data_IF_046833816270
#
_entry.id   IF_046833816270
#
_cell.length_a   1.000
_cell.length_b   1.000
_cell.length_c   1.000
_cell.angle_alpha   90.00
_cell.angle_beta   90.00
_cell.angle_gamma   90.00
#
_symmetry.space_group_name_H-M   'P 1'
#
loop_
_entity.id
_entity.type
_entity.pdbx_description
1 polymer ?
#
# COMPACT_ATOMS: atom_id res chain seq x y z
N UNK A 1 11.22 12.27 -11.26
CA UNK A 1 11.11 10.93 -12.61
C UNK A 1 10.87 9.91 -12.42
N UNK A 2 10.57 8.92 -11.17
CA UNK A 2 10.51 7.39 -11.27
C UNK A 2 8.45 7.15 -11.25
N UNK A 3 7.81 8.53 -10.60
CA UNK A 3 7.16 8.94 -10.52
C UNK A 3 6.28 9.07 -11.71
N UNK A 4 7.24 10.46 -12.54
CA UNK A 4 6.49 10.99 -13.76
C UNK A 4 6.66 9.75 -14.54
N UNK A 5 7.44 9.03 -14.77
CA UNK A 5 7.48 7.91 -15.62
C UNK A 5 6.42 7.03 -15.47
N UNK A 6 5.42 6.77 -14.52
CA UNK A 6 4.36 6.08 -13.98
C UNK A 6 3.34 6.73 -14.77
N UNK A 7 3.29 8.19 -14.25
CA UNK A 7 2.38 9.00 -14.71
C UNK A 7 2.01 8.31 -15.97
N UNK A 8 3.08 9.43 -17.24
CA UNK A 8 3.03 9.07 -18.07
C UNK A 8 2.94 7.52 -19.15
N UNK A 9 3.15 6.36 -18.62
CA UNK A 9 2.78 5.41 -18.77
C UNK A 9 1.57 5.19 -18.90
N UNK A 10 0.63 5.48 -17.39
CA UNK A 10 -0.77 5.37 -17.09
C UNK A 10 -1.43 6.56 -18.10
N UNK A 11 -0.94 6.84 -18.65
CA UNK A 11 -1.65 8.69 -19.91
C UNK A 11 -2.11 9.72 -19.08
N UNK A 12 -1.44 9.75 -18.01
CA UNK A 12 -1.84 10.99 -16.60
C UNK A 12 -0.58 11.66 -17.03
N UNK A 13 -0.75 13.30 -16.70
CA UNK A 13 0.08 14.45 -15.98
C UNK A 13 0.58 13.65 -15.44
N UNK A 14 2.44 14.44 -15.61
CA UNK A 14 3.22 14.01 -14.85
C UNK A 14 3.16 14.67 -13.58
N UNK A 15 2.32 15.46 -12.99
CA UNK A 15 2.34 16.51 -11.76
C UNK A 15 0.97 15.33 -11.05
N UNK A 16 0.73 14.29 -11.93
CA UNK A 16 -0.64 13.41 -10.91
C UNK A 16 -0.18 13.05 -10.00
N UNK A 17 -0.71 13.17 -8.49
CA UNK A 17 -1.13 12.22 -7.54
C UNK A 17 -1.45 10.80 -7.89
N UNK A 18 -0.04 10.02 -7.84
CA UNK A 18 -0.29 8.53 -7.98
C UNK A 18 -0.99 7.75 -6.91
N UNK A 19 -0.91 8.21 -5.70
CA UNK A 19 -1.54 7.43 -4.87
C UNK A 19 -3.36 8.12 -5.24
N UNK A 20 -3.75 9.03 -5.18
CA UNK A 20 -5.67 9.64 -5.47
C UNK A 20 -5.57 8.56 -6.60
N UNK A 21 -4.88 8.24 -7.80
CA UNK A 21 -5.49 8.26 -8.93
C UNK A 21 -5.43 6.45 -8.29
N UNK A 22 -4.67 5.72 -7.74
CA UNK A 22 -4.61 3.98 -7.54
C UNK A 22 -5.52 3.97 -7.03
N UNK A 23 -6.69 4.86 -5.56
CA UNK A 23 -7.32 5.01 -4.54
C UNK A 23 -8.64 5.14 -5.53
N UNK A 24 -8.96 5.89 -6.46
CA UNK A 24 -9.59 6.10 -7.32
C UNK A 24 -10.34 5.16 -8.23
N UNK A 25 -9.07 4.22 -8.85
CA UNK A 25 -9.13 3.04 -9.74
C UNK A 25 -9.45 1.73 -8.97
N UNK A 26 -9.45 1.76 -7.91
CA UNK A 26 -9.62 0.60 -6.87
C UNK A 26 -10.77 0.79 -6.35
N UNK A 27 -11.43 2.24 -6.32
CA UNK A 27 -13.12 2.41 -6.41
C UNK A 27 -13.99 2.11 -7.37
N UNK A 28 -13.22 2.86 -8.73
CA UNK A 28 -13.86 2.41 -10.00
C UNK A 28 -14.00 0.94 -10.62
N UNK A 29 -13.11 -0.17 -10.42
CA UNK A 29 -13.46 -1.43 -10.70
C UNK A 29 -13.55 -2.47 -9.77
N UNK A 30 -14.41 -2.11 -8.25
CA UNK A 30 -14.93 -2.23 -7.32
C UNK A 30 -14.01 -2.79 -6.35
N UNK A 31 -13.14 -2.68 -5.97
CA UNK A 31 -12.68 -3.41 -5.16
C UNK A 31 -12.67 -2.61 -3.63
N UNK A 32 -12.98 -3.86 -2.41
CA UNK A 32 -12.27 -3.16 -1.08
C UNK A 32 -12.44 -1.85 -0.90
N UNK A 33 -12.54 -1.02 -0.43
CA UNK A 33 -11.73 0.53 0.37
C UNK A 33 -10.83 0.20 0.99
N UNK A 34 -10.53 -0.95 2.36
CA UNK A 34 -9.64 -1.23 2.97
C UNK A 34 -9.45 -2.50 3.49
N UNK A 35 -8.60 -2.98 4.45
CA UNK A 35 -8.56 -4.20 4.61
C UNK A 35 -9.83 -4.66 5.81
N UNK A 36 -9.99 -3.75 6.45
CA UNK A 36 -11.34 -4.23 7.47
C UNK A 36 -12.44 -4.59 7.02
N UNK A 37 -12.69 -4.20 5.48
CA UNK A 37 -14.10 -5.10 4.52
C UNK A 37 -13.60 -6.00 4.20
N UNK A 38 -12.14 -6.96 4.03
CA UNK A 38 -11.84 -7.59 3.73
C UNK A 38 -11.63 -8.32 5.16
N UNK A 39 -12.21 -8.24 6.29
CA UNK A 39 -12.02 -9.09 7.70
C UNK A 39 -10.84 -9.46 8.16
N UNK A 40 -9.87 -8.07 7.74
CA UNK A 40 -8.59 -7.64 8.81
C UNK A 40 -9.27 -7.06 10.04
N UNK A 41 -8.64 -7.48 11.30
CA UNK A 41 -8.77 -7.21 12.02
C UNK A 41 -7.47 -6.21 12.91
N UNK A 42 -7.46 -5.42 13.94
CA UNK A 42 -6.41 -5.01 14.62
C UNK A 42 -5.45 -5.66 15.27
N UNK A 43 -6.44 -6.70 15.90
CA UNK A 43 -5.63 -8.08 16.70
C UNK A 43 -4.61 -8.80 15.81
N UNK A 44 -4.89 -8.61 14.66
CA UNK A 44 -3.63 -9.32 13.40
C UNK A 44 -2.90 -8.69 13.11
N UNK A 45 -2.55 -7.52 13.41
CA UNK A 45 -1.74 -7.08 13.24
C UNK A 45 0.01 -7.40 13.94
N UNK A 46 -0.03 -7.37 14.63
CA UNK A 46 1.25 -7.95 15.32
C UNK A 46 2.03 -9.11 14.58
N UNK A 47 1.13 -9.89 14.47
CA UNK A 47 1.69 -11.32 13.62
C UNK A 47 1.55 -10.87 12.17
N UNK A 48 0.98 -10.23 11.07
CA UNK A 48 0.76 -9.46 9.67
C UNK A 48 2.30 -8.90 10.46
N UNK A 49 2.92 -7.74 10.89
CA UNK A 49 3.93 -7.22 10.55
C UNK A 49 5.28 -7.89 10.73
N UNK A 50 4.90 -8.88 11.70
CA UNK A 50 6.51 -9.88 12.23
C UNK A 50 6.69 -10.45 11.11
N UNK A 51 5.29 -10.61 10.29
CA UNK A 51 5.91 -11.80 8.62
C UNK A 51 6.40 -11.01 7.96
N UNK A 52 5.53 -9.75 7.86
CA UNK A 52 6.45 -9.09 6.54
C UNK A 52 7.36 -8.50 6.46
N UNK A 53 7.78 -8.35 7.46
CA UNK A 53 9.57 -7.66 8.09
C UNK A 53 10.74 -8.75 7.40
N UNK A 54 10.07 -10.07 7.60
CA UNK A 54 11.50 -11.40 7.29
C UNK A 54 10.80 -11.50 6.04
N UNK A 55 9.67 -11.67 5.28
CA UNK A 55 9.47 -11.41 3.77
C UNK A 55 10.79 -11.05 2.79
N UNK A 56 10.97 -12.04 1.86
CA UNK A 56 11.73 -11.69 1.00
C UNK A 56 12.10 -10.79 0.16
N UNK A 57 10.58 -10.40 -0.55
CA UNK A 57 10.48 -9.16 -1.07
C UNK A 57 10.33 -7.45 -0.64
N UNK A 58 10.41 -8.13 0.85
CA UNK A 58 10.68 -6.64 1.71
C UNK A 58 12.42 -6.26 1.23
N UNK A 59 13.09 -7.00 0.95
CA UNK A 59 14.72 -6.92 0.96
C UNK A 59 15.32 -5.82 -0.08
N UNK A 60 14.15 -6.01 -1.23
CA UNK A 60 14.15 -4.78 -2.84
C UNK A 60 13.09 -3.91 -2.64
N UNK A 61 12.90 -3.63 -1.77
CA UNK A 61 12.22 -2.28 -1.24
C UNK A 61 12.64 -0.94 -1.37
N UNK A 62 12.75 0.37 -1.93
CA UNK A 62 13.49 1.13 -1.63
C UNK A 62 13.48 2.27 -0.76
N UNK A 63 12.47 2.29 -0.12
CA UNK A 63 12.52 2.03 1.93
C UNK A 63 12.02 1.09 2.50
N UNK A 64 13.07 0.38 3.43
CA UNK A 64 13.05 -0.76 3.50
C UNK A 64 12.32 -0.59 5.50
N UNK A 65 11.49 -1.27 4.84
CA UNK A 65 10.24 -0.59 6.63
C UNK A 65 11.18 -1.61 7.56
N UNK A 66 10.45 -0.68 8.92
CA UNK A 66 10.70 -1.39 10.25
C UNK A 66 9.39 -2.08 10.42
N UNK A 67 9.66 -2.87 11.49
CA UNK A 67 8.28 -3.68 12.10
C UNK A 67 7.34 -2.55 12.55
N UNK A 68 7.76 -1.37 13.30
CA UNK A 68 7.10 -0.27 13.20
C UNK A 68 6.52 0.32 11.95
N UNK A 69 7.38 0.16 11.13
CA UNK A 69 6.58 0.76 9.76
C UNK A 69 5.28 -0.09 9.60
N UNK A 70 5.63 -1.12 9.39
CA UNK A 70 4.64 -2.56 8.95
C UNK A 70 3.23 -2.03 9.79
N UNK A 71 3.67 -2.44 11.36
CA UNK A 71 2.33 -2.00 12.32
C UNK A 71 1.60 -0.95 11.67
N UNK A 72 2.35 0.34 11.33
CA UNK A 72 1.52 1.66 11.20
C UNK A 72 0.74 1.56 9.81
N UNK A 73 1.60 1.03 8.42
CA UNK A 73 0.89 0.99 7.45
C UNK A 73 -0.55 -0.03 7.64
N UNK A 74 -0.28 -1.40 8.53
CA UNK A 74 -1.05 -2.34 8.49
C UNK A 74 -2.42 -1.08 9.33
N UNK A 75 -1.96 -0.69 9.83
CA UNK A 75 -3.00 0.39 10.76
C UNK A 75 -3.82 1.22 10.11
N UNK A 76 -3.50 1.90 8.95
CA UNK A 76 -3.62 3.01 8.02
C UNK A 76 -4.91 2.46 6.97
N UNK A 77 -4.03 0.78 6.30
CA UNK A 77 -4.42 0.09 5.59
C UNK A 77 -6.16 -0.82 6.14
N UNK A 78 -6.50 -0.52 7.59
CA UNK A 78 -7.37 -1.15 7.81
C UNK A 78 -8.60 -0.43 7.66
N UNK A 79 -8.56 1.04 7.93
CA UNK A 79 -9.38 2.11 7.78
C UNK A 79 -9.85 2.79 8.85
#
# INVERSE_FOLDING_TARGET
DKYERISRSMGLPESSDLAEVVENLNNQIGLPRNLGEMGIVEDMIPDLAQHSVVDVCSFTNPVIPSLEDYENLFVEAIG
#
